data_IF_687400240871
#
_entry.id   IF_687400240871
#
_cell.length_a   1.000
_cell.length_b   1.000
_cell.length_c   1.000
_cell.angle_alpha   90.00
_cell.angle_beta   90.00
_cell.angle_gamma   90.00
#
_symmetry.space_group_name_H-M   'P 1'
#
loop_
_entity.id
_entity.type
_entity.pdbx_description
1 polymer ?
#
# COMPACT_ATOMS: atom_id res chain seq x y z
N UNK A 1 3.10 -15.88 17.35
CA UNK A 1 2.92 -15.46 15.46
C UNK A 1 4.33 -14.95 15.28
N UNK A 2 4.72 -15.75 13.99
CA UNK A 2 6.02 -15.56 13.54
C UNK A 2 5.89 -14.74 12.25
N UNK A 3 5.70 -13.55 11.88
CA UNK A 3 5.91 -12.81 10.93
C UNK A 3 6.97 -12.35 10.28
N UNK A 4 6.94 -12.93 8.68
CA UNK A 4 7.95 -12.49 8.16
C UNK A 4 7.49 -11.44 6.94
N UNK A 5 8.44 -10.46 6.60
CA UNK A 5 7.79 -9.74 5.11
C UNK A 5 8.74 -10.21 4.17
N UNK A 6 8.34 -10.23 2.66
CA UNK A 6 9.63 -10.91 1.95
C UNK A 6 8.75 -10.10 0.63
N UNK A 7 9.37 -9.68 -0.37
CA UNK A 7 8.96 -9.49 -1.75
C UNK A 7 7.85 -10.51 -2.51
N UNK A 8 6.88 -10.02 -2.99
CA UNK A 8 6.21 -10.68 -4.11
C UNK A 8 6.59 -11.40 -5.03
N UNK A 9 6.57 -12.95 -5.18
CA UNK A 9 6.79 -13.58 -6.13
C UNK A 9 5.42 -14.13 -7.29
N UNK A 10 5.98 -14.55 -8.25
CA UNK A 10 4.91 -14.87 -9.12
C UNK A 10 4.03 -15.95 -8.81
N UNK A 11 4.14 -16.79 -7.78
CA UNK A 11 3.66 -17.82 -7.13
C UNK A 11 2.70 -17.14 -6.00
N UNK A 12 3.15 -16.16 -5.51
CA UNK A 12 2.34 -14.92 -4.09
C UNK A 12 0.77 -14.34 -4.92
N UNK A 13 1.19 -14.04 -6.01
CA UNK A 13 0.27 -12.60 -7.26
C UNK A 13 -1.71 -13.05 -6.67
N UNK A 14 -1.78 -14.65 -6.58
CA UNK A 14 -3.28 -14.96 -5.58
C UNK A 14 -3.32 -14.22 -4.55
N UNK A 15 -2.46 -14.65 -3.51
CA UNK A 15 -2.75 -14.02 -2.40
C UNK A 15 -2.43 -12.21 -2.10
N UNK A 16 -1.57 -11.66 -3.11
CA UNK A 16 -1.85 -10.22 -3.32
C UNK A 16 -3.64 -9.57 -3.39
N UNK A 17 -3.83 -10.65 -4.96
CA UNK A 17 -4.81 -9.72 -5.15
C UNK A 17 -6.34 -9.95 -3.83
N UNK A 18 -5.92 -11.06 -3.37
CA UNK A 18 -7.06 -11.61 -2.50
C UNK A 18 -6.60 -10.33 -1.06
N UNK A 19 -5.83 -10.04 -0.64
CA UNK A 19 -5.28 -8.88 0.38
C UNK A 19 -5.66 -7.28 -0.65
N UNK A 20 -5.59 -7.60 -1.48
CA UNK A 20 -6.13 -6.15 -2.49
C UNK A 20 -7.37 -5.70 -2.38
N UNK A 21 -8.29 -7.61 -2.45
CA UNK A 21 -9.67 -6.53 -3.05
C UNK A 21 -10.27 -7.10 -1.29
N UNK A 22 -9.36 -7.34 -0.29
CA UNK A 22 -9.91 -6.97 1.22
C UNK A 22 -9.88 -5.42 1.19
N UNK A 23 -8.78 -4.65 0.88
CA UNK A 23 -8.36 -3.58 1.15
C UNK A 23 -9.85 -2.57 0.67
N UNK A 24 -9.95 -3.05 -0.91
CA UNK A 24 -11.31 -2.25 -1.56
C UNK A 24 -12.14 -2.33 -0.64
N UNK A 25 -12.66 -3.55 -0.55
CA UNK A 25 -14.28 -3.44 0.17
C UNK A 25 -13.90 -2.66 1.58
N UNK A 26 -13.11 -2.92 2.33
CA UNK A 26 -12.80 -2.30 3.93
C UNK A 26 -12.78 -0.98 3.50
N UNK A 27 -12.29 -0.41 2.53
CA UNK A 27 -11.54 0.86 2.57
C UNK A 27 -12.38 2.12 1.33
N UNK A 28 -12.46 1.56 0.32
CA UNK A 28 -12.91 2.38 -0.99
C UNK A 28 -14.61 1.71 -1.13
N UNK A 29 -15.11 0.73 -0.15
CA UNK A 29 -16.58 0.21 -0.35
C UNK A 29 -16.67 1.29 0.75
N UNK A 30 -16.26 1.74 1.50
CA UNK A 30 -17.10 2.38 2.33
C UNK A 30 -16.93 4.41 2.44
N UNK A 31 -15.64 4.78 1.33
CA UNK A 31 -15.89 6.14 1.50
C UNK A 31 -15.87 6.67 0.14
N UNK A 32 -15.54 5.85 -1.14
CA UNK A 32 -15.64 6.25 -2.01
C UNK A 32 -16.81 4.93 -3.37
N UNK A 33 -17.80 5.41 -3.63
CA UNK A 33 -18.82 4.72 -4.02
C UNK A 33 -18.39 4.63 -5.92
N UNK A 34 -17.79 5.45 -6.22
CA UNK A 34 -17.49 5.20 -7.45
C UNK A 34 -16.10 4.53 -7.90
N UNK A 35 -15.69 3.72 -6.84
CA UNK A 35 -14.33 2.70 -6.93
C UNK A 35 -15.17 2.13 -7.39
N UNK A 36 -14.56 0.73 -8.29
CA UNK A 36 -14.98 -0.65 -9.14
C UNK A 36 -14.26 -1.21 -8.31
N UNK A 37 -15.19 -2.05 -7.20
CA UNK A 37 -14.35 -2.89 -5.98
C UNK A 37 -14.37 -4.48 -6.54
N UNK A 38 -14.81 -4.27 -8.31
CA UNK A 38 -14.26 -5.95 -8.82
C UNK A 38 -12.99 -5.74 -9.57
N UNK A 39 -12.66 -4.32 -9.50
CA UNK A 39 -11.28 -4.60 -10.76
C UNK A 39 -9.94 -5.72 -9.68
N UNK A 40 -9.85 -5.93 -8.69
CA UNK A 40 -8.52 -6.75 -7.92
C UNK A 40 -8.64 -7.93 -8.64
N UNK A 41 -10.20 -8.30 -8.65
CA UNK A 41 -10.20 -9.96 -8.82
C UNK A 41 -10.10 -10.11 -10.99
N UNK A 42 -10.83 -8.77 -11.47
CA UNK A 42 -10.92 -9.31 -12.97
C UNK A 42 -9.12 -8.51 -13.32
N UNK A 43 -8.55 -7.50 -12.77
CA UNK A 43 -7.51 -7.48 -13.34
C UNK A 43 -6.08 -6.89 -12.77
N UNK A 44 -6.53 -7.39 -11.69
CA UNK A 44 -4.97 -6.86 -10.52
C UNK A 44 -3.68 -7.80 -10.82
N UNK A 45 -4.40 -9.52 -11.06
CA UNK A 45 -3.64 -10.75 -11.46
C UNK A 45 -2.51 -10.17 -11.91
N UNK A 46 -2.82 -9.37 -13.65
CA UNK A 46 -2.44 -9.40 -14.88
C UNK A 46 -1.23 -8.09 -14.50
N UNK A 47 -2.13 -7.22 -13.45
CA UNK A 47 -1.35 -5.84 -13.10
C UNK A 47 -0.24 -6.11 -12.26
N UNK A 48 -0.59 -7.00 -11.56
CA UNK A 48 0.52 -6.92 -10.46
C UNK A 48 1.74 -7.95 -10.79
N UNK A 49 1.51 -8.72 -11.83
CA UNK A 49 2.40 -9.65 -12.70
C UNK A 49 3.36 -8.76 -13.56
N UNK A 50 3.03 -7.39 -13.66
CA UNK A 50 3.38 -6.79 -14.82
C UNK A 50 4.95 -6.08 -14.05
N UNK A 51 3.93 -5.96 -13.18
CA UNK A 51 5.08 -5.00 -11.55
C UNK A 51 6.26 -5.34 -11.16
N UNK A 52 6.23 -7.39 -11.46
CA UNK A 52 7.20 -7.78 -10.74
C UNK A 52 8.73 -7.52 -11.60
N UNK A 53 9.74 -7.31 -10.88
CA UNK A 53 11.21 -6.76 -11.37
C UNK A 53 11.11 -5.29 -11.89
N UNK A 54 10.12 -5.04 -11.67
CA UNK A 54 10.18 -3.22 -11.99
C UNK A 54 10.74 -2.88 -10.76
N UNK A 55 12.35 -2.34 -11.14
CA UNK A 55 12.52 -1.73 -9.63
C UNK A 55 12.10 -0.56 -9.40
N UNK A 56 11.46 0.46 -9.93
CA UNK A 56 10.45 1.30 -9.65
C UNK A 56 9.23 1.18 -8.38
N UNK A 57 9.35 -0.10 -8.33
CA UNK A 57 7.81 -0.88 -7.63
C UNK A 57 8.25 -1.62 -6.59
N UNK A 58 7.66 -1.98 -5.30
CA UNK A 58 7.83 -2.39 -4.16
C UNK A 58 6.68 -3.26 -3.99
N UNK A 59 6.95 -4.65 -4.21
CA UNK A 59 5.53 -5.46 -3.66
C UNK A 59 6.04 -6.55 -2.51
N UNK A 60 5.23 -6.46 -1.02
CA UNK A 60 5.63 -6.81 -0.46
C UNK A 60 4.34 -8.22 0.24
N UNK A 61 4.41 -9.17 0.69
CA UNK A 61 3.46 -9.74 1.71
C UNK A 61 4.17 -10.08 2.77
N UNK A 62 3.43 -9.30 4.24
CA UNK A 62 3.49 -10.21 5.06
C UNK A 62 2.89 -11.50 5.42
N UNK A 63 3.49 -12.42 5.81
CA UNK A 63 2.97 -14.06 6.43
C UNK A 63 3.72 -14.28 7.43
N UNK A 64 2.23 -15.12 8.10
CA UNK A 64 2.58 -15.56 9.63
C UNK A 64 2.39 -17.33 9.04
N UNK A 65 3.67 -17.77 9.36
CA UNK A 65 3.89 -18.95 8.71
C UNK A 65 3.82 -18.50 7.05
N UNK A 66 2.87 -19.74 6.54
CA UNK A 66 2.46 -19.95 5.50
C UNK A 66 1.44 -19.13 4.75
N UNK A 67 0.66 -18.46 5.65
CA UNK A 67 -0.80 -17.71 5.96
C UNK A 67 -0.33 -16.18 5.25
N UNK A 68 -0.42 -15.36 4.12
CA UNK A 68 -1.01 -13.87 3.94
C UNK A 68 -1.74 -13.42 4.84
N UNK A 69 -0.97 -12.46 5.75
CA UNK A 69 -1.63 -11.48 6.78
C UNK A 69 -1.55 -10.18 6.37
N UNK A 70 -1.07 -9.36 5.09
CA UNK A 70 -0.86 -8.31 5.16
C UNK A 70 0.00 -7.62 3.60
N UNK A 71 -0.34 -6.73 2.97
CA UNK A 71 0.48 -6.18 1.73
C UNK A 71 0.90 -4.54 2.01
N UNK A 72 1.83 -4.53 1.34
CA UNK A 72 2.30 -3.33 1.26
C UNK A 72 2.34 -3.22 -0.68
N UNK A 73 2.46 -2.05 -1.37
CA UNK A 73 2.58 -1.87 -2.75
C UNK A 73 3.27 -0.29 -2.78
N UNK A 74 4.65 -0.23 -3.13
CA UNK A 74 4.85 1.38 -2.96
C UNK A 74 5.75 1.32 -4.52
N UNK A 75 5.40 2.55 -4.94
CA UNK A 75 6.17 3.33 -6.27
C UNK A 75 6.74 4.62 -6.07
N UNK A 76 7.98 4.40 -7.04
CA UNK A 76 8.60 5.71 -6.80
C UNK A 76 8.13 6.41 -8.29
N UNK A 77 7.82 8.02 -7.84
CA UNK A 77 7.83 8.78 -8.56
C UNK A 77 8.41 10.27 -8.51
N UNK A 78 8.60 10.81 -9.92
CA UNK A 78 9.75 11.72 -10.08
C UNK A 78 11.43 11.61 -10.07
N UNK A 79 12.12 12.48 -10.03
CA UNK A 79 11.95 13.97 -10.65
C UNK A 79 11.11 13.58 -11.60
N UNK A 80 10.90 14.86 -12.54
CA UNK A 80 9.67 14.90 -13.00
C UNK A 80 9.96 16.79 -13.80
N UNK A 81 9.63 17.34 -14.61
CA UNK A 81 9.82 19.05 -15.19
C UNK A 81 8.94 19.89 -14.18
N UNK A 82 8.36 19.31 -12.75
CA UNK A 82 7.86 20.14 -12.05
C UNK A 82 8.27 19.83 -10.71
N UNK A 83 8.78 18.90 -10.58
CA UNK A 83 9.40 18.29 -8.89
C UNK A 83 10.86 17.70 -9.17
N UNK A 84 11.82 18.12 -8.34
CA UNK A 84 13.04 17.85 -7.86
C UNK A 84 13.24 16.85 -7.58
N UNK A 85 12.43 16.21 -5.92
CA UNK A 85 12.72 15.61 -5.72
C UNK A 85 11.99 13.84 -6.26
N UNK A 86 12.48 12.84 -6.15
CA UNK A 86 11.84 11.66 -6.11
C UNK A 86 11.12 11.18 -4.67
N UNK A 87 10.02 10.68 -4.82
CA UNK A 87 9.31 10.16 -3.77
C UNK A 87 8.39 9.49 -3.77
N UNK A 88 8.73 8.32 -2.43
CA UNK A 88 8.55 7.09 -2.57
C UNK A 88 6.67 6.60 -2.39
N UNK A 89 5.98 6.81 -3.17
CA UNK A 89 4.83 6.61 -2.73
C UNK A 89 4.19 5.43 -2.37
N UNK A 90 3.51 5.06 -1.48
CA UNK A 90 2.50 4.07 -0.50
C UNK A 90 1.50 4.34 -1.25
N UNK A 91 0.99 3.33 -2.18
CA UNK A 91 0.40 2.91 -3.19
C UNK A 91 -0.93 2.51 -2.35
N UNK A 92 -0.84 1.25 -1.48
CA UNK A 92 -1.89 0.01 -0.84
C UNK A 92 -1.27 -0.28 0.04
N UNK A 93 -1.90 -0.88 1.30
CA UNK A 93 -1.25 -1.41 2.27
C UNK A 93 -2.92 -1.96 2.76
N UNK A 94 -2.76 -3.09 3.36
CA UNK A 94 -3.41 -3.95 4.39
C UNK A 94 -2.89 -4.54 5.23
N UNK A 95 -3.34 -4.74 6.69
CA UNK A 95 -3.64 -5.94 7.38
C UNK A 95 -4.65 -6.40 7.96
N UNK A 96 -4.30 -8.03 7.66
CA UNK A 96 -6.05 -8.78 7.76
C UNK A 96 -6.22 -8.50 8.88
N UNK A 97 -7.88 -8.51 9.03
CA UNK A 97 -8.45 -8.02 10.48
C UNK A 97 -8.09 -8.77 12.06
N UNK A 98 -7.64 -9.87 11.44
CA UNK A 98 -7.01 -11.23 12.61
C UNK A 98 -5.68 -11.09 13.11
N UNK A 99 -4.65 -10.12 12.13
CA UNK A 99 -3.51 -9.78 12.56
C UNK A 99 -2.99 -8.33 12.99
N UNK A 100 -4.51 -7.53 12.74
CA UNK A 100 -3.95 -5.81 13.16
C UNK A 100 -3.72 -5.75 14.40
N UNK A 101 -3.07 -5.04 14.94
CA UNK A 101 -2.33 -4.23 16.39
C UNK A 101 -2.04 -5.77 16.95
N UNK A 102 -1.17 -5.82 15.79
CA UNK A 102 0.23 -6.71 16.36
C UNK A 102 1.59 -6.35 15.61
N UNK A 103 1.41 -5.32 15.45
CA UNK A 103 2.90 -4.44 14.90
C UNK A 103 3.11 -4.88 13.57
N UNK A 104 2.21 -5.77 12.24
CA UNK A 104 2.40 -5.98 11.06
C UNK A 104 2.69 -4.92 10.28
N UNK A 105 1.58 -3.74 10.59
CA UNK A 105 1.49 -2.49 9.60
C UNK A 105 2.61 -1.78 9.86
N UNK A 106 3.48 -1.53 11.08
CA UNK A 106 4.37 -1.08 11.41
C UNK A 106 5.56 -1.75 10.81
N UNK A 107 5.60 -2.95 10.57
CA UNK A 107 6.93 -3.52 9.80
C UNK A 107 6.78 -3.49 8.42
N UNK A 108 5.75 -3.44 8.29
CA UNK A 108 5.25 -3.32 6.33
C UNK A 108 5.80 -1.95 6.04
N UNK A 109 5.62 -0.96 7.15
CA UNK A 109 6.09 0.83 6.94
C UNK A 109 7.63 0.57 6.70
N UNK A 110 8.15 0.19 7.75
CA UNK A 110 9.56 0.10 7.99
C UNK A 110 10.50 -0.61 6.62
N UNK A 111 10.00 -1.57 5.88
CA UNK A 111 10.64 -1.99 4.79
C UNK A 111 10.45 -0.92 3.67
N UNK A 112 9.41 -0.83 3.61
CA UNK A 112 8.84 0.18 2.72
C UNK A 112 9.69 1.63 2.65
N UNK A 113 10.16 2.31 3.66
CA UNK A 113 10.91 3.26 4.47
C UNK A 113 12.72 2.88 4.01
N UNK A 114 12.89 1.73 4.19
CA UNK A 114 14.42 1.32 3.62
C UNK A 114 14.98 0.87 2.26
N UNK A 115 13.37 0.13 1.63
CA UNK A 115 13.78 0.49 0.27
C UNK A 115 13.44 1.57 -0.18
N UNK A 116 12.57 2.70 0.26
CA UNK A 116 12.84 4.12 -0.31
C UNK A 116 13.68 5.20 -0.03
N UNK A 117 14.46 4.77 0.84
CA UNK A 117 15.81 5.36 0.86
C UNK A 117 16.99 4.74 -0.08
N UNK A 118 17.10 3.22 -0.36
CA UNK A 118 17.82 3.00 -0.99
C UNK A 118 17.63 3.38 -2.14
N UNK A 119 16.11 3.41 -2.78
CA UNK A 119 15.97 4.20 -3.85
C UNK A 119 16.36 5.18 -4.37
N UNK A 120 16.82 6.19 -3.64
CA UNK A 120 16.91 7.61 -3.64
C UNK A 120 16.04 8.57 -3.42
N UNK A 121 14.34 7.72 -2.78
CA UNK A 121 13.66 8.68 -2.47
C UNK A 121 14.04 9.69 -1.58
N UNK A 122 13.86 11.00 -1.75
CA UNK A 122 13.76 11.58 -0.08
C UNK A 122 12.60 12.18 0.47
N UNK A 123 11.63 11.96 -0.23
CA UNK A 123 10.54 12.02 0.59
C UNK A 123 9.54 10.55 0.50
N UNK A 124 8.79 10.61 1.24
CA UNK A 124 7.55 9.50 1.17
C UNK A 124 6.08 10.18 1.44
N UNK A 125 5.08 9.67 0.62
CA UNK A 125 3.84 10.17 0.74
C UNK A 125 2.77 8.99 0.68
N UNK A 126 1.55 9.42 1.41
CA UNK A 126 0.61 8.22 1.31
C UNK A 126 -0.74 9.07 1.21
N UNK A 127 -2.25 8.34 0.52
CA UNK A 127 -3.41 9.07 0.43
C UNK A 127 -4.13 8.49 0.94
N UNK A 128 -4.88 8.65 1.88
CA UNK A 128 -6.06 7.97 2.67
C UNK A 128 -7.25 8.95 2.66
N UNK A 129 -8.57 8.13 3.20
CA UNK A 129 -9.42 8.84 2.80
C UNK A 129 -10.13 9.91 3.95
N UNK A 130 -10.59 11.09 4.21
CA UNK A 130 -10.56 12.16 4.92
C UNK A 130 -11.10 11.33 6.26
N UNK A 131 -12.31 10.61 5.96
CA UNK A 131 -12.98 10.18 7.12
C UNK A 131 -12.27 8.71 7.90
N UNK A 132 -11.54 8.40 7.28
CA UNK A 132 -10.68 7.28 8.03
C UNK A 132 -9.58 7.40 8.72
N UNK A 133 -10.05 7.82 10.24
CA UNK A 133 -9.45 8.01 10.98
C UNK A 133 -8.05 7.24 11.41
N UNK A 134 -8.31 5.93 11.60
CA UNK A 134 -8.02 5.21 11.53
C UNK A 134 -6.84 4.87 11.41
N UNK A 135 -6.93 5.16 9.64
CA UNK A 135 -5.47 5.02 8.80
C UNK A 135 -4.63 6.48 9.43
N UNK A 136 -5.73 7.82 9.17
CA UNK A 136 -4.64 8.57 9.74
C UNK A 136 -4.08 8.71 10.84
N UNK A 137 -4.39 7.95 11.60
CA UNK A 137 -3.90 8.37 13.25
C UNK A 137 -2.15 7.15 12.92
N UNK A 138 -2.53 5.97 12.26
CA UNK A 138 -1.76 5.07 11.71
C UNK A 138 -0.04 5.87 11.36
N UNK A 139 -0.55 6.48 10.03
CA UNK A 139 -0.08 7.04 9.46
C UNK A 139 0.89 8.54 10.14
N UNK A 140 0.44 9.07 11.25
CA UNK A 140 1.09 10.11 11.96
C UNK A 140 1.93 9.77 12.77
N UNK A 141 1.74 7.94 13.32
CA UNK A 141 2.46 7.49 14.13
C UNK A 141 3.67 7.39 13.73
N UNK A 142 3.73 7.21 12.09
CA UNK A 142 5.02 6.86 11.31
C UNK A 142 5.36 8.02 10.38
N UNK A 143 5.75 8.69 11.05
CA UNK A 143 5.97 9.96 10.57
C UNK A 143 5.29 10.72 9.52
N UNK A 144 4.22 10.58 9.26
CA UNK A 144 3.63 11.34 8.19
C UNK A 144 2.57 12.47 8.97
N UNK A 145 2.64 13.76 8.25
CA UNK A 145 1.89 14.56 8.24
C UNK A 145 1.04 15.57 7.19
N UNK A 146 -0.06 16.06 7.57
CA UNK A 146 -1.23 16.01 6.13
C UNK A 146 0.00 17.35 5.40
N UNK A 147 -0.40 17.01 4.06
CA UNK A 147 0.19 17.71 3.41
C UNK A 147 -0.78 18.52 2.42
N UNK A 148 -1.71 17.80 1.87
CA UNK A 148 -2.86 18.46 0.21
C UNK A 148 -3.86 18.17 0.95
N UNK A 149 -5.17 18.74 0.84
CA UNK A 149 -6.56 18.25 0.91
C UNK A 149 -7.04 18.01 -0.96
N UNK A 150 -7.63 16.76 -0.72
CA UNK A 150 -8.47 16.93 -2.15
C UNK A 150 -10.34 16.66 -1.81
N UNK A 151 -10.83 17.70 -2.42
CA UNK A 151 -12.09 17.84 -2.07
C UNK A 151 -12.71 17.63 -3.68
N UNK A 152 -14.35 17.13 -3.19
CA UNK A 152 -14.63 16.30 -4.40
C UNK A 152 -16.28 17.08 -4.08
N UNK A 153 -17.19 17.32 -5.36
CA UNK A 153 -18.36 17.71 -5.53
C UNK A 153 -19.55 16.88 -6.43
N UNK A 154 -20.62 16.64 -6.15
CA UNK A 154 -21.37 15.89 -6.98
C UNK A 154 -21.90 17.27 -7.92
N UNK A 155 -21.90 16.93 -9.13
CA UNK A 155 -22.85 17.81 -10.41
C UNK A 155 -24.10 17.00 -10.64
#
# INVERSE_FOLDING_TARGET
>A
MTVTVSPVTEGDIGALVVSVAGLFAEDAGRHDPAMDLGWPEREGAEYYFRLLGDQACLLLLAHDDDQAIGHLIGRLSGPDSLRTQCVAVLESMRVAPGARRTGVGGLLVRHFFTWARRSGAQQASVTAYAANDAALRFYARHGFSPKSVTARAVL
#
